data_IF_803409957510
#
_entry.id   IF_803409957510
#
_cell.length_a   1.000
_cell.length_b   1.000
_cell.length_c   1.000
_cell.angle_alpha   90.00
_cell.angle_beta   90.00
_cell.angle_gamma   90.00
#
_symmetry.space_group_name_H-M   'P 1'
#
loop_
_entity.id
_entity.type
_entity.pdbx_description
1 polymer ?
#
# COMPACT_ATOMS: atom_id res chain seq x y z
N UNK A 1 -3.53 34.62 -12.81
CA UNK A 1 -2.98 33.72 -12.19
C UNK A 1 -3.68 32.85 -10.87
N UNK A 2 -4.56 32.59 -11.90
CA UNK A 2 -5.37 30.96 -10.98
C UNK A 2 -5.99 30.80 -12.36
N UNK A 3 -6.32 30.80 -13.34
CA UNK A 3 -6.88 30.68 -14.53
C UNK A 3 -6.46 29.66 -15.37
N UNK A 4 -5.39 29.25 -15.59
CA UNK A 4 -4.31 28.49 -16.38
C UNK A 4 -3.96 26.92 -15.38
N UNK A 5 -5.12 26.82 -14.71
CA UNK A 5 -4.75 25.05 -14.82
C UNK A 5 -6.11 24.90 -14.97
N UNK A 6 -6.92 23.84 -16.14
CA UNK A 6 -7.54 23.09 -16.25
C UNK A 6 -7.64 23.10 -17.34
N UNK A 7 -7.47 22.21 -18.00
CA UNK A 7 -8.36 21.42 -19.46
C UNK A 7 -7.16 20.62 -19.70
N UNK A 8 -7.59 19.22 -19.27
CA UNK A 8 -6.89 17.99 -20.13
C UNK A 8 -7.11 18.19 -21.60
N UNK A 9 -6.25 18.87 -22.29
CA UNK A 9 -6.00 18.58 -23.84
C UNK A 9 -5.17 17.52 -23.88
N UNK A 10 -5.78 16.92 -25.56
CA UNK A 10 -4.88 15.68 -25.88
C UNK A 10 -3.61 16.30 -26.63
N UNK A 11 -3.37 18.29 -26.62
CA UNK A 11 -1.61 18.51 -26.66
C UNK A 11 -1.31 18.33 -25.33
N UNK A 12 -1.73 18.68 -24.25
CA UNK A 12 -0.97 18.64 -23.31
C UNK A 12 -0.60 17.39 -22.63
N UNK A 13 -1.32 16.65 -22.80
CA UNK A 13 -0.94 15.08 -22.60
C UNK A 13 0.31 14.72 -23.75
N UNK A 14 0.31 15.06 -24.68
CA UNK A 14 1.38 14.82 -25.58
C UNK A 14 2.81 15.80 -25.22
N UNK A 15 2.47 16.88 -25.31
CA UNK A 15 3.69 17.41 -24.21
C UNK A 15 4.13 16.82 -22.64
N UNK A 16 3.23 16.08 -21.66
CA UNK A 16 3.80 15.07 -20.81
C UNK A 16 4.31 13.74 -21.16
N UNK A 17 3.71 13.74 -22.06
CA UNK A 17 4.36 12.20 -22.87
C UNK A 17 6.26 12.49 -23.41
N UNK A 18 6.83 13.62 -23.83
CA UNK A 18 7.57 13.61 -24.69
C UNK A 18 8.41 14.90 -24.12
N UNK A 19 7.99 15.41 -23.22
CA UNK A 19 8.71 17.21 -22.48
C UNK A 19 9.96 17.70 -23.42
N UNK A 20 11.14 16.68 -23.54
CA UNK A 20 12.30 17.31 -24.32
C UNK A 20 12.31 17.88 -25.20
N UNK A 21 11.41 17.26 -25.95
CA UNK A 21 11.02 17.12 -27.53
C UNK A 21 9.83 18.74 -27.65
N UNK A 22 9.17 18.75 -26.34
CA UNK A 22 8.42 20.42 -26.29
C UNK A 22 9.62 21.23 -26.31
N UNK A 23 10.60 21.33 -25.17
CA UNK A 23 11.72 22.10 -25.34
C UNK A 23 12.79 22.23 -26.24
N UNK A 24 12.89 21.20 -26.51
CA UNK A 24 13.46 21.73 -28.52
C UNK A 24 12.75 22.17 -29.23
N UNK A 25 11.54 22.34 -29.22
CA UNK A 25 10.61 22.73 -30.21
C UNK A 25 10.25 24.27 -29.78
N UNK A 26 10.92 24.56 -28.58
CA UNK A 26 10.80 26.09 -28.42
C UNK A 26 9.52 26.25 -27.55
N UNK A 27 8.68 25.37 -27.85
CA UNK A 27 7.13 25.72 -27.42
C UNK A 27 6.99 25.81 -25.62
N UNK A 28 7.73 25.53 -25.21
CA UNK A 28 7.86 25.48 -23.55
C UNK A 28 9.12 26.69 -22.74
N UNK A 29 8.75 26.90 -21.81
CA UNK A 29 9.82 27.78 -21.12
C UNK A 29 10.58 26.79 -20.02
N UNK A 30 11.81 27.12 -19.75
CA UNK A 30 12.23 26.25 -18.99
C UNK A 30 11.84 25.47 -17.26
N UNK A 31 11.45 27.27 -16.81
CA UNK A 31 10.35 26.73 -15.56
C UNK A 31 9.49 26.10 -16.09
N UNK A 32 8.62 25.69 -17.12
CA UNK A 32 7.54 24.93 -17.05
C UNK A 32 8.31 24.04 -17.40
N UNK A 33 9.22 23.62 -17.93
CA UNK A 33 9.64 21.90 -18.73
C UNK A 33 10.17 21.55 -16.97
N UNK A 34 10.96 22.48 -15.62
CA UNK A 34 10.71 21.76 -14.81
C UNK A 34 9.80 21.62 -13.49
N UNK A 35 8.69 22.34 -13.55
CA UNK A 35 6.84 22.37 -13.14
C UNK A 35 6.68 20.68 -13.99
N UNK A 36 6.94 20.47 -14.74
CA UNK A 36 6.19 19.27 -15.88
C UNK A 36 7.39 17.90 -14.76
N UNK A 37 8.21 17.76 -15.16
CA UNK A 37 9.07 16.72 -14.50
C UNK A 37 8.95 16.44 -13.06
N UNK A 38 9.12 17.65 -12.28
CA UNK A 38 8.07 17.32 -10.71
C UNK A 38 7.16 16.86 -10.69
N UNK A 39 6.09 17.31 -11.81
CA UNK A 39 4.94 16.53 -11.66
C UNK A 39 4.88 15.21 -12.01
N UNK A 40 5.71 14.89 -13.27
CA UNK A 40 5.25 13.39 -13.74
C UNK A 40 6.43 12.45 -12.59
N UNK A 41 7.27 12.99 -11.96
CA UNK A 41 7.71 12.36 -10.83
C UNK A 41 6.80 12.17 -9.88
N UNK A 42 6.18 12.88 -9.31
CA UNK A 42 5.33 12.82 -8.38
C UNK A 42 4.65 12.02 -8.51
N UNK A 43 3.76 12.35 -9.97
CA UNK A 43 2.88 10.92 -10.37
C UNK A 43 3.43 9.62 -10.45
N UNK A 44 4.57 8.93 -11.03
CA UNK A 44 4.95 7.72 -10.92
C UNK A 44 5.16 7.39 -9.24
N UNK A 45 5.72 8.15 -8.88
CA UNK A 45 5.89 7.71 -6.80
C UNK A 45 4.67 7.75 -6.50
N UNK A 46 3.89 8.61 -6.93
CA UNK A 46 2.08 8.24 -6.33
C UNK A 46 1.39 7.24 -7.37
N UNK A 47 1.92 6.72 -8.11
CA UNK A 47 1.37 5.47 -8.70
C UNK A 47 2.02 3.53 -8.13
N UNK A 48 3.46 4.29 -7.79
CA UNK A 48 3.67 3.22 -7.07
C UNK A 48 3.42 3.17 -5.79
N UNK A 49 3.57 3.81 -4.75
CA UNK A 49 2.71 3.95 -3.79
C UNK A 49 1.34 3.22 -3.56
N UNK A 50 0.43 3.59 -4.63
CA UNK A 50 -0.95 3.01 -4.69
C UNK A 50 -0.70 1.88 -4.79
N UNK A 51 0.09 1.03 -5.80
CA UNK A 51 0.31 -0.07 -6.08
C UNK A 51 1.05 -0.78 -4.81
N UNK A 52 1.96 -0.50 -4.32
CA UNK A 52 2.10 -0.83 -2.95
C UNK A 52 0.98 -1.38 -1.57
N UNK A 53 0.46 0.12 -1.59
CA UNK A 53 -0.57 -0.12 -0.79
C UNK A 53 -1.40 -1.19 -0.69
N UNK A 54 -2.00 -0.99 -2.62
CA UNK A 54 -2.89 -2.40 -2.58
C UNK A 54 -2.80 -3.87 -2.99
N UNK A 55 -1.50 -3.90 -2.73
CA UNK A 55 -0.46 -5.22 -2.72
C UNK A 55 -0.64 -5.27 -0.96
N UNK A 56 0.07 -4.77 -0.21
CA UNK A 56 0.13 -4.80 1.34
C UNK A 56 -1.65 -5.05 1.99
N UNK A 57 -2.40 -4.23 1.49
CA UNK A 57 -3.93 -4.34 1.55
C UNK A 57 -4.31 -5.78 1.38
N UNK A 58 -4.19 -6.65 0.03
CA UNK A 58 -4.10 -7.87 -0.39
C UNK A 58 -3.84 -8.48 0.43
N UNK A 59 -2.42 -8.67 1.15
CA UNK A 59 -2.12 -9.80 1.80
C UNK A 59 -2.78 -9.46 3.37
N UNK A 60 -2.79 -8.28 3.60
CA UNK A 60 -4.07 -7.97 4.91
C UNK A 60 -4.62 -8.90 5.12
N UNK A 61 -5.74 -8.53 4.23
CA UNK A 61 -7.29 -8.98 3.49
C UNK A 61 -7.29 -10.96 4.09
N UNK A 62 -6.55 -11.34 2.49
CA UNK A 62 -5.61 -12.46 2.76
C UNK A 62 -5.53 -13.05 3.97
N UNK A 63 -4.75 -12.43 5.13
CA UNK A 63 -4.10 -12.72 6.37
C UNK A 63 -2.33 -13.81 5.80
N UNK A 64 -1.68 -13.34 4.27
CA UNK A 64 -0.69 -14.26 4.07
C UNK A 64 0.37 -13.19 3.64
N UNK A 65 1.49 -13.49 3.24
CA UNK A 65 2.83 -12.87 2.48
C UNK A 65 2.44 -13.45 1.38
N UNK A 66 3.27 -12.64 0.20
CA UNK A 66 3.65 -12.60 -1.08
C UNK A 66 4.09 -13.98 -1.25
N UNK A 67 4.85 -14.90 -0.31
CA UNK A 67 5.82 -15.67 -0.38
C UNK A 67 4.78 -16.93 -0.55
N UNK A 68 3.95 -17.03 0.69
CA UNK A 68 3.20 -17.63 1.07
C UNK A 68 2.21 -17.99 -0.13
N UNK A 69 1.47 -16.86 -0.52
CA UNK A 69 0.39 -16.78 -1.60
C UNK A 69 1.11 -17.27 -2.90
N UNK A 70 2.26 -17.31 -3.03
CA UNK A 70 2.92 -17.72 -4.47
C UNK A 70 3.40 -19.12 -4.20
N UNK A 71 3.49 -19.33 -3.12
CA UNK A 71 3.13 -21.01 -2.52
C UNK A 71 2.35 -22.09 -2.33
N UNK A 72 1.50 -21.49 -2.67
CA UNK A 72 -0.09 -21.72 -2.36
C UNK A 72 -0.46 -21.97 -0.79
N UNK A 73 0.05 -21.35 -0.10
CA UNK A 73 -0.44 -21.76 1.56
C UNK A 73 -1.13 -21.09 2.14
N UNK A 74 -2.36 -21.81 2.56
CA UNK A 74 -3.50 -20.84 2.71
C UNK A 74 -3.93 -21.46 4.34
N UNK A 75 -3.14 -21.97 5.39
CA UNK A 75 -3.25 -22.12 6.67
C UNK A 75 -3.36 -20.82 7.69
N UNK A 76 -2.17 -19.77 7.31
CA UNK A 76 -2.96 -19.01 8.20
C UNK A 76 -3.95 -18.12 8.37
N UNK A 77 -5.18 -18.54 7.45
CA UNK A 77 -6.42 -17.52 7.42
C UNK A 77 -6.93 -17.50 8.03
N UNK A 78 -7.47 -16.97 9.20
CA UNK A 78 -8.41 -17.12 10.60
C UNK A 78 -9.30 -15.99 10.25
N UNK A 79 -9.09 -14.71 9.64
CA UNK A 79 -10.24 -14.44 8.99
C UNK A 79 -10.29 -12.91 8.88
N UNK A 80 -10.61 -11.91 7.72
CA UNK A 80 -10.21 -10.50 7.95
C UNK A 80 -9.72 -9.92 9.50
N UNK A 81 -11.02 -9.79 9.89
CA UNK A 81 -10.82 -8.64 11.43
C UNK A 81 -9.65 -9.50 12.36
N UNK A 82 -9.38 -10.93 12.29
CA UNK A 82 -8.27 -11.36 12.81
C UNK A 82 -6.76 -11.42 12.04
N UNK A 83 -6.94 -11.43 11.11
CA UNK A 83 -5.57 -11.26 10.39
C UNK A 83 -5.59 -9.54 9.90
N UNK A 84 -6.07 -9.24 10.82
CA UNK A 84 -5.94 -7.30 10.80
C UNK A 84 -5.03 -7.07 11.88
N UNK A 85 -5.84 -7.72 13.28
CA UNK A 85 -5.22 -7.97 15.22
C UNK A 85 -4.20 -8.75 14.49
N UNK A 86 -3.81 -9.80 14.30
CA UNK A 86 -2.75 -10.37 14.30
C UNK A 86 -1.59 -9.50 13.41
N UNK A 87 -1.99 -8.80 12.57
CA UNK A 87 -0.97 -8.10 12.03
C UNK A 87 -0.66 -6.88 12.73
N UNK A 88 -1.53 -5.86 12.92
CA UNK A 88 -1.55 -4.61 13.92
C UNK A 88 -1.78 -5.06 15.75
N UNK A 89 -1.83 -6.14 15.95
CA UNK A 89 -1.95 -6.22 17.63
C UNK A 89 -3.14 -5.93 18.05
N UNK A 90 -3.35 -5.18 19.63
CA UNK A 90 -4.02 -5.23 19.68
C UNK A 90 -5.07 -3.82 19.88
N UNK A 91 -4.10 -2.79 19.50
CA UNK A 91 -4.48 -1.19 19.25
C UNK A 91 -4.86 -1.11 17.96
N UNK A 92 -4.87 -2.22 17.05
CA UNK A 92 -4.94 -1.99 15.80
C UNK A 92 -5.47 -0.39 15.30
N UNK A 93 -6.80 -0.09 15.89
CA UNK A 93 -7.49 1.38 14.78
C UNK A 93 -6.59 2.59 15.44
N UNK A 94 -5.65 2.14 16.62
CA UNK A 94 -4.58 3.67 16.71
C UNK A 94 -3.52 3.85 15.60
N UNK A 95 -3.06 2.55 15.51
CA UNK A 95 -2.34 2.59 14.11
C UNK A 95 -2.39 3.24 13.17
N UNK A 96 -3.47 3.16 12.36
CA UNK A 96 -3.75 4.07 11.61
C UNK A 96 -3.73 5.51 11.27
N UNK A 97 -3.81 5.79 12.41
CA UNK A 97 -3.35 7.06 13.15
C UNK A 97 -2.21 7.51 13.00
N UNK A 98 -1.19 6.65 14.17
CA UNK A 98 0.45 6.81 14.22
C UNK A 98 1.08 5.95 14.44
N UNK A 99 2.22 5.85 13.74
CA UNK A 99 3.13 4.66 13.61
C UNK A 99 4.03 4.68 14.90
N UNK A 100 3.90 5.68 15.83
CA UNK A 100 4.86 5.45 16.72
C UNK A 100 3.85 5.34 18.39
N UNK A 101 2.89 4.44 17.82
CA UNK A 101 1.80 4.09 19.26
C UNK A 101 2.48 2.34 19.26
N UNK A 102 2.55 1.70 20.41
CA UNK A 102 3.06 0.67 20.95
C UNK A 102 1.84 -0.35 20.44
N UNK A 103 1.92 -0.97 19.41
CA UNK A 103 0.80 -1.85 19.72
C UNK A 103 1.14 -3.59 19.75
N UNK A 104 0.97 -4.55 21.24
CA UNK A 104 1.68 -5.44 21.33
C UNK A 104 0.65 -6.67 20.72
N UNK A 105 1.70 -7.54 20.00
CA UNK A 105 1.29 -8.67 19.01
C UNK A 105 0.89 -9.33 19.75
N UNK A 106 -0.13 -10.30 18.92
CA UNK A 106 -0.35 -11.57 19.32
C UNK A 106 0.59 -12.67 19.37
N UNK A 107 1.68 -12.46 18.88
CA UNK A 107 2.60 -13.59 17.84
C UNK A 107 4.00 -13.50 18.51
N UNK A 108 4.67 -14.35 19.02
CA UNK A 108 5.89 -14.44 19.49
C UNK A 108 7.01 -14.28 17.93
N UNK A 109 6.20 -13.81 16.75
CA UNK A 109 7.17 -14.54 15.28
C UNK A 109 7.79 -15.71 15.17
N UNK A 110 7.56 -16.65 16.15
CA UNK A 110 8.02 -18.34 15.59
C UNK A 110 6.95 -19.09 15.75
N UNK A 111 5.50 -18.57 16.32
CA UNK A 111 4.19 -19.56 16.02
C UNK A 111 3.41 -18.43 15.88
N UNK A 112 2.42 -19.34 15.31
CA UNK A 112 1.80 -18.28 14.42
C UNK A 112 0.14 -19.50 14.39
N UNK A 113 -0.67 -18.81 14.63
CA UNK A 113 -1.89 -19.18 14.43
C UNK A 113 -2.74 -20.13 13.84
N UNK A 114 -3.04 -20.92 13.60
CA UNK A 114 -3.16 -22.20 12.69
C UNK A 114 -5.08 -22.65 12.65
N UNK A 115 -5.82 -22.14 10.95
CA UNK A 115 -6.74 -22.93 11.32
C UNK A 115 -7.05 -24.11 11.49
N UNK A 116 -7.99 -24.46 12.23
CA UNK A 116 -8.52 -25.90 12.95
C UNK A 116 -7.74 -26.33 13.93
N UNK A 117 -6.26 -25.31 14.85
CA UNK A 117 -5.47 -25.89 15.96
C UNK A 117 -6.91 -24.67 16.99
N UNK A 118 -7.89 -25.45 18.09
CA UNK A 118 -8.33 -24.81 19.14
C UNK A 118 -7.00 -24.42 19.96
N UNK A 119 -7.40 -23.19 20.28
CA UNK A 119 -6.53 -22.79 21.11
C UNK A 119 -5.99 -23.63 22.64
N UNK A 120 -4.95 -24.05 22.86
CA UNK A 120 -4.70 -24.39 24.00
C UNK A 120 -5.43 -24.21 25.17
N UNK A 121 -6.26 -22.70 25.27
CA UNK A 121 -6.53 -22.37 26.35
C UNK A 121 -8.18 -22.92 26.66
N UNK A 122 -8.71 -23.56 25.29
CA UNK A 122 -10.39 -24.23 25.52
C UNK A 122 -9.83 -25.57 25.77
N UNK A 123 -8.32 -26.26 24.91
CA UNK A 123 -8.38 -27.81 25.68
C UNK A 123 -8.15 -27.86 26.78
N UNK A 124 -7.68 -26.65 27.48
CA UNK A 124 -7.37 -26.86 29.22
C UNK A 124 -8.87 -26.86 29.97
N UNK A 125 -9.49 -26.28 29.52
CA UNK A 125 -11.43 -25.78 29.78
C UNK A 125 -12.18 -27.22 30.17
N UNK A 126 -11.72 -28.01 29.11
CA UNK A 126 -12.84 -29.36 28.54
C UNK A 126 -11.63 -30.54 29.10
N UNK A 127 -10.93 -30.43 29.65
CA UNK A 127 -10.18 -31.70 30.93
C UNK A 127 -10.77 -31.69 32.20
#
# INVERSE_FOLDING_TARGET
>A
MWSSLGGFSAMQIWQLIVPHLALLARVMSFWQFLCVMVFVFALTVFLFLSYLIGAQLFCLYRGQTRVEYLMDVHAYQLGFTENVRQVLGRHWPLIFVSAFVSSPLASDGLSFMVRGTESLADTTKNV
#
